data_IF_643128768854
#
_entry.id   IF_643128768854
#
_cell.length_a   1.000
_cell.length_b   1.000
_cell.length_c   1.000
_cell.angle_alpha   90.00
_cell.angle_beta   90.00
_cell.angle_gamma   90.00
#
_symmetry.space_group_name_H-M   'P 1'
#
loop_
_entity.id
_entity.type
_entity.pdbx_description
1 polymer ?
#
# COMPACT_ATOMS: atom_id res chain seq x y z
N UNK A 1 -6.05 6.96 -6.19
CA UNK A 1 -7.10 6.67 -7.04
C UNK A 1 -7.61 5.50 -7.42
N UNK A 2 -8.69 5.13 -7.24
CA UNK A 2 -8.83 3.19 -7.37
C UNK A 2 -8.73 3.38 -8.68
N UNK A 3 -8.61 1.76 -8.83
CA UNK A 3 -8.50 1.04 -10.55
C UNK A 3 -9.21 0.20 -10.32
N UNK A 4 -9.34 -1.09 -11.49
CA UNK A 4 -9.56 -2.56 -11.37
C UNK A 4 -8.25 -2.96 -12.42
N UNK A 5 -8.41 -3.80 -11.31
CA UNK A 5 -6.90 -5.10 -11.68
C UNK A 5 -7.61 -6.03 -12.86
N UNK A 6 -6.83 -6.61 -13.12
CA UNK A 6 -7.09 -7.62 -14.19
C UNK A 6 -7.82 -8.82 -14.16
N UNK A 7 -8.01 -8.59 -12.92
CA UNK A 7 -9.33 -10.05 -12.35
C UNK A 7 -10.61 -9.14 -11.91
N UNK A 8 -10.63 -8.09 -12.34
CA UNK A 8 -11.88 -7.03 -12.63
C UNK A 8 -12.57 -6.64 -11.14
N UNK A 9 -11.29 -7.01 -10.14
CA UNK A 9 -11.84 -6.27 -8.55
C UNK A 9 -11.42 -4.52 -8.68
N UNK A 10 -11.79 -3.98 -8.00
CA UNK A 10 -11.64 -2.54 -7.77
C UNK A 10 -10.33 -2.41 -6.85
N UNK A 11 -9.29 -1.95 -6.65
CA UNK A 11 -8.31 -2.06 -5.95
C UNK A 11 -7.35 -0.37 -5.81
N UNK A 12 -6.31 0.02 -5.22
CA UNK A 12 -5.34 1.03 -5.30
C UNK A 12 -4.87 1.22 -3.26
N UNK A 13 -4.05 2.25 -3.31
CA UNK A 13 -3.89 2.71 -2.33
C UNK A 13 -4.96 3.44 -1.86
N UNK A 14 -4.87 3.45 -0.27
CA UNK A 14 -5.75 4.71 0.39
C UNK A 14 -4.67 4.56 2.16
N UNK A 15 -4.81 5.52 2.23
CA UNK A 15 -4.51 5.63 4.21
C UNK A 15 -5.71 5.42 4.96
N UNK A 16 -5.00 4.14 6.05
CA UNK A 16 -6.13 3.85 7.10
C UNK A 16 -6.13 4.50 8.26
N UNK A 17 -6.85 5.00 9.22
CA UNK A 17 -6.46 4.93 10.46
C UNK A 17 -6.23 3.87 11.44
N UNK A 18 -5.10 4.11 11.93
CA UNK A 18 -4.31 2.73 13.45
C UNK A 18 -5.76 3.13 14.24
N UNK A 19 -6.08 2.81 15.02
CA UNK A 19 -6.92 2.59 16.37
C UNK A 19 -6.02 2.67 17.19
N UNK A 20 -4.75 2.35 17.65
CA UNK A 20 -3.81 2.75 18.56
C UNK A 20 -3.28 4.33 18.44
N UNK A 21 -3.24 4.93 17.79
CA UNK A 21 -2.37 5.28 17.65
C UNK A 21 -2.53 7.43 17.19
N UNK A 22 -3.57 6.79 16.30
CA UNK A 22 -4.84 7.94 15.50
C UNK A 22 -3.88 8.53 14.24
N UNK A 23 -3.12 7.16 13.15
CA UNK A 23 -1.77 7.68 12.64
C UNK A 23 -2.78 6.99 11.32
N UNK A 24 -2.34 7.59 10.33
CA UNK A 24 -3.22 7.11 9.19
C UNK A 24 -1.79 6.38 8.59
N UNK A 25 -2.31 5.46 7.71
CA UNK A 25 -1.30 4.17 7.89
C UNK A 25 -1.44 3.70 6.02
N UNK A 26 -0.52 3.89 5.18
CA UNK A 26 -0.77 3.81 3.67
C UNK A 26 -1.09 2.12 3.52
N UNK A 27 -1.92 1.97 2.79
CA UNK A 27 -2.21 0.09 2.88
C UNK A 27 -2.50 0.09 1.07
N UNK A 28 -2.68 -1.04 0.74
CA UNK A 28 -3.15 -1.16 -0.71
C UNK A 28 -4.46 -2.38 -0.11
N UNK A 29 -5.50 -1.50 -0.71
CA UNK A 29 -7.08 -2.24 -0.88
C UNK A 29 -7.21 -2.93 -2.43
N UNK A 30 -8.10 -4.10 -2.11
CA UNK A 30 -9.00 -4.66 -2.99
C UNK A 30 -10.06 -5.01 -2.52
N UNK A 31 -11.11 -4.67 -3.26
CA UNK A 31 -12.54 -4.83 -3.25
C UNK A 31 -12.98 -5.85 -3.87
N UNK A 32 -13.09 -7.03 -3.66
CA UNK A 32 -13.41 -8.15 -4.32
C UNK A 32 -14.78 -8.64 -3.80
N UNK A 33 -15.73 -7.88 -4.86
CA UNK A 33 -17.25 -8.15 -4.77
C UNK A 33 -17.74 -9.60 -5.03
N UNK A 34 -16.87 -10.41 -5.64
CA UNK A 34 -17.42 -12.38 -5.77
C UNK A 34 -16.70 -12.83 -4.43
N UNK A 35 -15.44 -12.71 -3.87
CA UNK A 35 -15.36 -13.08 -2.74
C UNK A 35 -16.26 -12.55 -1.52
N UNK A 36 -16.84 -11.40 -1.83
CA UNK A 36 -17.77 -10.59 -0.62
C UNK A 36 -16.49 -10.02 0.47
N UNK A 37 -15.70 -9.71 0.11
CA UNK A 37 -14.73 -8.83 0.58
C UNK A 37 -13.91 -7.57 0.63
N UNK A 38 -13.64 -6.38 1.05
CA UNK A 38 -12.72 -5.29 1.02
C UNK A 38 -11.74 -6.11 1.95
N UNK A 39 -10.33 -6.25 1.52
CA UNK A 39 -9.18 -6.70 1.93
C UNK A 39 -8.21 -5.46 1.73
N UNK A 40 -7.30 -5.46 2.86
CA UNK A 40 -6.08 -4.61 2.48
C UNK A 40 -4.79 -5.13 3.18
N UNK A 41 -3.80 -4.47 2.16
CA UNK A 41 -2.06 -5.74 2.37
C UNK A 41 -1.20 -4.11 2.83
N UNK A 42 -0.07 -4.39 3.24
CA UNK A 42 0.97 -3.44 3.18
C UNK A 42 1.66 -2.96 2.29
N UNK A 43 1.38 -3.43 0.94
CA UNK A 43 1.81 -3.22 -1.01
C UNK A 43 0.72 -3.70 -1.47
N UNK A 44 1.01 -3.50 -2.73
CA UNK A 44 -0.37 -4.21 -3.85
C UNK A 44 0.43 -6.12 -3.67
N UNK A 45 -0.34 -7.04 -3.55
CA UNK A 45 0.05 -8.33 -2.88
C UNK A 45 1.19 -9.28 -4.24
N UNK A 46 1.29 -8.52 -5.33
CA UNK A 46 1.81 -9.06 -6.28
C UNK A 46 3.28 -8.57 -6.03
N UNK A 47 3.64 -7.74 -5.36
CA UNK A 47 4.93 -6.77 -4.95
C UNK A 47 5.54 -7.68 -3.38
N UNK A 48 4.75 -8.30 -2.76
CA UNK A 48 4.99 -8.93 -1.39
C UNK A 48 5.40 -10.67 -1.81
N UNK A 49 6.56 -11.02 -0.59
CA UNK A 49 6.91 -12.23 -0.79
C UNK A 49 5.15 -13.32 -1.12
N UNK A 50 5.46 -14.30 -1.61
CA UNK A 50 4.39 -15.48 -1.44
C UNK A 50 3.88 -15.88 -0.26
N UNK A 51 3.20 -16.42 0.16
CA UNK A 51 2.20 -16.88 0.93
C UNK A 51 1.82 -15.28 2.06
N UNK A 52 2.66 -14.37 1.29
CA UNK A 52 1.94 -13.14 2.54
C UNK A 52 0.49 -12.34 2.46
N UNK A 53 -0.01 -13.00 4.06
CA UNK A 53 -1.60 -12.84 4.10
C UNK A 53 -2.22 -11.08 4.01
N UNK A 54 -3.36 -11.08 3.93
CA UNK A 54 -3.69 -9.69 4.06
C UNK A 54 -3.89 -9.15 5.43
N UNK A 55 -3.39 -7.55 6.09
CA UNK A 55 -3.06 -7.26 7.14
C UNK A 55 -4.77 -7.26 7.71
N UNK A 56 -5.92 -6.90 6.99
CA UNK A 56 -7.03 -6.97 7.47
C UNK A 56 -8.03 -7.04 6.63
N UNK A 57 -9.30 -7.22 6.94
CA UNK A 57 -10.33 -7.65 5.90
C UNK A 57 -11.56 -7.64 6.21
N UNK A 58 -12.36 -7.07 5.61
CA UNK A 58 -13.94 -6.57 6.06
C UNK A 58 -14.93 -7.17 5.08
N UNK A 59 -16.27 -7.92 5.70
CA UNK A 59 -17.28 -8.48 4.62
C UNK A 59 -18.07 -7.29 3.89
N UNK A 60 -18.61 -7.40 2.59
CA UNK A 60 -18.97 -6.19 2.10
C UNK A 60 -20.81 -6.48 2.95
N UNK A 61 -20.77 -7.55 3.11
CA UNK A 61 -22.25 -7.88 4.06
C UNK A 61 -22.53 -6.84 5.35
N UNK A 62 -21.17 -6.97 6.24
CA UNK A 62 -21.13 -6.31 7.20
C UNK A 62 -21.24 -4.54 7.00
N UNK A 63 -20.80 -4.33 5.30
CA UNK A 63 -20.95 -2.66 5.58
C UNK A 63 -22.04 -2.01 5.26
N UNK A 64 -22.76 -1.20 6.13
CA UNK A 64 -23.73 -0.74 6.30
C UNK A 64 -24.30 -0.01 5.53
N UNK A 65 -23.17 1.32 5.48
CA UNK A 65 -22.86 2.86 4.92
C UNK A 65 -21.24 3.08 4.64
N UNK A 66 -20.88 3.58 3.65
CA UNK A 66 -19.52 4.23 3.41
C UNK A 66 -19.98 5.34 3.07
N UNK A 67 -19.56 6.77 3.89
CA UNK A 67 -20.16 8.15 3.65
C UNK A 67 -18.75 8.65 3.32
N UNK A 68 -19.10 10.12 3.16
CA UNK A 68 -17.98 11.19 2.84
C UNK A 68 -17.77 12.07 4.52
N UNK A 69 -16.71 12.28 5.07
CA UNK A 69 -16.72 13.11 6.36
C UNK A 69 -16.69 14.32 5.77
N UNK A 70 -17.81 14.48 6.96
CA UNK A 70 -18.60 15.91 6.16
C UNK A 70 -17.59 17.18 6.89
N UNK A 71 -16.78 17.21 6.15
CA UNK A 71 -15.75 18.74 6.73
C UNK A 71 -16.88 20.12 6.87
N UNK A 72 -16.73 20.68 7.60
CA UNK A 72 -17.55 22.18 7.87
C UNK A 72 -19.17 21.60 8.20
N UNK A 73 -19.08 20.52 9.50
CA UNK A 73 -21.07 20.51 10.35
C UNK A 73 -20.47 20.48 11.60
N UNK A 74 -20.78 21.13 12.46
CA UNK A 74 -20.54 21.06 13.94
C UNK A 74 -21.19 20.39 15.05
N UNK A 75 -20.59 19.29 15.49
CA UNK A 75 -21.16 19.03 16.41
C UNK A 75 -20.12 18.61 17.56
N UNK A 76 -18.75 18.80 18.19
CA UNK A 76 -17.52 19.11 19.02
C UNK A 76 -16.97 18.16 19.32
N UNK A 77 -17.04 16.50 18.85
CA UNK A 77 -16.32 15.47 18.98
C UNK A 77 -16.52 14.47 18.09
N UNK A 78 -15.12 13.57 17.90
CA UNK A 78 -14.68 12.90 16.49
C UNK A 78 -14.78 13.24 15.10
N UNK A 79 -14.17 14.10 14.44
CA UNK A 79 -14.34 13.76 12.94
C UNK A 79 -12.55 14.32 12.59
N UNK A 80 -12.05 13.27 11.66
CA UNK A 80 -10.69 13.72 11.40
C UNK A 80 -10.34 15.03 11.06
N UNK A 81 -9.71 15.91 11.02
CA UNK A 81 -9.62 17.53 10.08
C UNK A 81 -8.89 17.37 8.93
N UNK A 82 -8.49 16.11 8.03
CA UNK A 82 -7.66 15.34 7.28
C UNK A 82 -8.54 15.54 6.15
N UNK A 83 -8.11 16.15 4.89
CA UNK A 83 -8.65 16.51 3.84
C UNK A 83 -8.75 15.11 3.30
N UNK A 84 -10.15 14.70 2.27
CA UNK A 84 -10.43 13.68 1.65
C UNK A 84 -10.25 12.26 2.29
N UNK A 85 -10.67 12.56 3.79
CA UNK A 85 -11.49 11.67 4.41
C UNK A 85 -12.76 10.81 4.41
N UNK A 86 -13.36 9.90 4.45
CA UNK A 86 -14.44 9.10 4.23
C UNK A 86 -14.21 8.05 5.59
N UNK A 87 -15.75 7.46 6.14
CA UNK A 87 -15.97 6.32 6.55
C UNK A 87 -16.44 5.25 6.41
N UNK A 88 -16.12 4.22 6.32
CA UNK A 88 -17.02 2.66 6.29
C UNK A 88 -17.94 2.60 7.77
N UNK A 89 -18.50 2.29 7.70
CA UNK A 89 -19.78 1.81 9.31
C UNK A 89 -19.87 0.37 8.78
N UNK A 90 -19.52 -0.39 9.56
CA UNK A 90 -19.60 -2.05 9.15
C UNK A 90 -19.52 -2.32 10.74
N UNK A 91 -20.67 -3.08 11.14
CA UNK A 91 -21.22 -3.98 12.32
C UNK A 91 -21.11 -2.52 13.02
N UNK A 92 -20.37 -2.64 14.23
CA UNK A 92 -20.64 -1.42 15.41
C UNK A 92 -19.19 -0.45 15.51
N UNK A 93 -17.90 -0.94 14.26
CA UNK A 93 -17.04 -0.52 13.93
C UNK A 93 -16.84 0.75 12.85
N UNK A 94 -16.15 1.83 13.17
CA UNK A 94 -15.88 2.75 12.21
C UNK A 94 -14.40 2.77 11.87
N UNK A 95 -14.45 2.58 10.56
CA UNK A 95 -13.00 2.22 9.90
C UNK A 95 -12.59 3.70 9.18
N UNK A 96 -11.69 4.70 9.58
CA UNK A 96 -11.45 6.26 9.02
C UNK A 96 -10.29 5.91 7.69
N UNK A 97 -10.60 6.30 6.33
CA UNK A 97 -9.48 6.17 5.41
C UNK A 97 -9.95 7.77 4.59
N UNK A 98 -8.65 7.95 4.35
CA UNK A 98 -7.71 8.96 3.67
C UNK A 98 -7.37 8.71 1.95
N UNK A 99 -7.96 9.07 1.08
CA UNK A 99 -7.71 9.40 -0.53
C UNK A 99 -6.85 10.31 -0.51
N UNK A 100 -6.15 10.09 -1.31
CA UNK A 100 -5.17 11.00 -2.31
C UNK A 100 -5.71 12.66 -2.72
N UNK A 101 -7.17 12.72 -2.88
CA UNK A 101 -7.56 13.79 -3.74
C UNK A 101 -9.20 13.49 -3.33
N UNK A 102 -10.19 14.48 -4.26
CA UNK A 102 -11.23 14.58 -4.22
C UNK A 102 -12.03 13.42 -5.12
N UNK A 103 -11.41 13.18 -6.11
CA UNK A 103 -12.00 12.10 -6.89
C UNK A 103 -11.91 11.04 -6.42
N UNK A 104 -10.46 10.52 -6.15
CA UNK A 104 -10.14 9.45 -5.33
C UNK A 104 -10.86 9.13 -3.92
N UNK A 105 -11.52 9.60 -3.43
CA UNK A 105 -12.11 9.62 -2.52
C UNK A 105 -13.79 9.07 -3.05
N UNK A 106 -14.44 10.23 -4.19
CA UNK A 106 -15.46 10.27 -4.61
C UNK A 106 -15.53 8.49 -5.29
N UNK A 107 -14.85 7.74 -5.97
CA UNK A 107 -14.80 6.78 -6.61
C UNK A 107 -15.00 5.53 -5.62
N UNK A 108 -13.34 5.79 -4.61
CA UNK A 108 -14.23 4.79 -3.52
C UNK A 108 -14.92 4.39 -2.36
N UNK A 109 -16.03 5.73 -2.66
CA UNK A 109 -17.02 5.80 -1.96
C UNK A 109 -18.22 5.02 -2.86
N UNK A 110 -18.18 5.62 -3.72
CA UNK A 110 -19.00 4.91 -4.92
C UNK A 110 -19.08 3.53 -5.46
N UNK A 111 -17.50 2.98 -5.81
CA UNK A 111 -17.41 1.48 -5.37
C UNK A 111 -17.76 1.02 -4.01
N UNK A 112 -17.65 0.61 -3.26
CA UNK A 112 -18.16 0.62 -1.79
C UNK A 112 -19.08 0.41 -1.88
N UNK A 113 -20.02 1.46 -1.74
CA UNK A 113 -21.35 1.63 -1.68
C UNK A 113 -22.39 1.03 -2.75
N UNK A 114 -21.61 0.84 -4.28
CA UNK A 114 -22.38 -0.03 -5.13
C UNK A 114 -21.68 -1.68 -4.57
N UNK A 115 -20.86 -2.13 -4.31
CA UNK A 115 -20.57 -3.41 -3.79
C UNK A 115 -21.59 -3.96 -2.55
N UNK A 116 -21.59 -2.99 -1.64
CA UNK A 116 -22.44 -3.39 -0.24
C UNK A 116 -23.73 -3.48 -1.40
N UNK A 117 -24.76 -2.76 -1.66
CA UNK A 117 -25.85 -2.99 -2.24
C UNK A 117 -25.78 -4.36 -3.05
N UNK A 118 -24.61 -4.80 -3.88
CA UNK A 118 -24.95 -5.85 -4.56
C UNK A 118 -24.79 -7.36 -3.71
N UNK A 119 -24.23 -6.84 -2.55
CA UNK A 119 -24.49 -7.89 -1.64
C UNK A 119 -25.15 -8.51 -0.35
N UNK A 120 -26.48 -7.28 -0.40
CA UNK A 120 -27.53 -7.35 0.83
C UNK A 120 -28.62 -7.82 -0.58
N UNK A 121 -29.73 -8.69 -0.41
CA UNK A 121 -30.78 -9.03 -0.90
C UNK A 121 -31.88 -7.91 -0.38
N UNK A 122 -32.37 -7.69 -1.56
CA UNK A 122 -33.60 -6.47 -1.90
C UNK A 122 -34.76 -7.85 -1.18
N UNK A 123 -35.49 -7.14 -0.05
CA UNK A 123 -36.97 -8.03 0.37
C UNK A 123 -37.63 -7.30 -0.93
N UNK A 124 -38.23 -8.39 -1.65
CA UNK A 124 -39.12 -8.28 -2.60
C UNK A 124 -40.67 -7.63 -2.54
N UNK A 125 -41.06 -6.96 -3.29
CA UNK A 125 -42.42 -6.51 -2.81
C UNK A 125 -43.38 -7.73 -3.83
N UNK A 126 -44.35 -8.53 -3.07
CA UNK A 126 -45.57 -9.34 -3.53
C UNK A 126 -44.85 -10.52 -4.79
N UNK A 127 -45.58 -11.23 -5.19
CA UNK A 127 -47.39 -11.49 -4.54
C UNK A 127 -47.46 -12.69 -4.18
N UNK A 128 -48.93 -13.16 -3.32
CA UNK A 128 -49.28 -13.98 -2.34
C UNK A 128 -49.58 -15.27 -3.33
N UNK A 129 -49.54 -16.76 -3.42
CA UNK A 129 -50.59 -17.12 -3.50
C UNK A 129 -50.01 -18.76 -3.18
N UNK A 130 -51.20 -19.73 -2.59
CA UNK A 130 -50.94 -19.99 -1.04
C UNK A 130 -50.66 -22.13 -1.56
N UNK A 131 -50.44 -22.37 -0.75
CA UNK A 131 -50.47 -24.21 -0.63
C UNK A 131 -49.60 -25.16 -0.95
N UNK A 132 -48.97 -25.86 -0.26
CA UNK A 132 -48.73 -27.25 -0.69
C UNK A 132 -47.77 -27.68 0.43
N UNK A 133 -48.47 -28.57 1.19
CA UNK A 133 -48.08 -29.35 2.40
C UNK A 133 -46.92 -30.35 2.08
N UNK A 134 -45.88 -30.57 3.03
CA UNK A 134 -45.56 -32.42 3.93
C UNK A 134 -44.13 -32.19 4.09
N UNK A 135 -44.12 -32.62 5.31
CA UNK A 135 -42.97 -32.91 6.34
C UNK A 135 -41.70 -34.13 5.36
N UNK A 136 -40.81 -33.76 5.99
CA UNK A 136 -39.72 -34.64 6.32
C UNK A 136 -39.06 -34.11 7.79
N UNK A 137 -39.21 -34.71 8.78
CA UNK A 137 -37.74 -33.70 10.02
C UNK A 137 -36.49 -34.75 9.74
N UNK A 138 -35.53 -33.67 10.28
CA UNK A 138 -34.07 -34.69 10.69
C UNK A 138 -33.43 -33.44 12.34
N UNK A 139 -33.03 -34.36 12.97
CA UNK A 139 -32.67 -34.06 14.49
C UNK A 139 -30.98 -33.74 14.67
N UNK A 140 -30.91 -32.90 15.84
CA UNK A 140 -29.78 -32.88 16.74
C UNK A 140 -28.44 -32.35 15.94
N UNK A 141 -27.75 -31.81 16.87
CA UNK A 141 -27.60 -31.06 18.24
C UNK A 141 -26.75 -30.32 18.72
N UNK A 142 -26.60 -29.47 19.36
CA UNK A 142 -25.18 -27.80 20.30
C UNK A 142 -24.94 -28.93 21.61
N UNK A 143 -23.84 -29.08 21.42
CA UNK A 143 -23.03 -28.87 22.45
C UNK A 143 -21.39 -27.78 23.03
N UNK A 144 -21.06 -27.37 23.59
CA UNK A 144 -19.81 -26.36 24.19
C UNK A 144 -18.85 -27.70 25.10
N UNK A 145 -17.77 -27.66 25.38
CA UNK A 145 -17.08 -28.36 26.37
C UNK A 145 -16.11 -27.26 26.72
N UNK A 146 -15.28 -28.16 28.07
CA UNK A 146 -14.43 -27.75 29.18
C UNK A 146 -13.83 -28.83 29.50
N UNK A 147 -12.71 -29.06 30.19
CA UNK A 147 -11.89 -29.73 30.72
C UNK A 147 -10.57 -29.87 31.32
N UNK A 148 -10.10 -30.31 32.80
CA UNK A 148 -9.13 -29.80 33.28
C UNK A 148 -8.62 -31.10 34.10
N UNK A 149 -7.34 -31.42 34.58
CA UNK A 149 -6.94 -33.24 34.79
C UNK A 149 -6.29 -33.15 36.03
N UNK A 150 -6.27 -33.95 36.73
CA UNK A 150 -6.36 -34.18 38.30
C UNK A 150 -5.48 -35.74 38.07
N UNK A 151 -4.51 -35.89 38.90
CA UNK A 151 -3.37 -36.74 39.01
C UNK A 151 -3.15 -37.32 37.04
N UNK A 152 -2.45 -36.88 37.11
CA UNK A 152 -1.19 -36.77 36.04
C UNK A 152 -1.61 -37.04 34.19
N UNK A 153 -2.46 -36.60 33.73
CA UNK A 153 -2.74 -36.97 32.39
C UNK A 153 -2.73 -35.23 31.62
N UNK A 154 -3.49 -35.68 30.37
CA UNK A 154 -2.97 -34.27 29.70
C UNK A 154 -3.80 -34.08 28.39
N UNK A 155 -4.53 -33.08 27.97
CA UNK A 155 -4.77 -31.54 28.27
C UNK A 155 -5.90 -31.37 27.15
N UNK A 156 -6.89 -30.18 27.73
CA UNK A 156 -7.00 -29.21 26.63
C UNK A 156 -7.93 -27.77 28.01
N UNK A 157 -7.49 -26.66 27.41
CA UNK A 157 -7.36 -25.29 28.26
C UNK A 157 -8.13 -24.41 27.60
N UNK A 158 -9.10 -23.62 28.79
CA UNK A 158 -9.55 -21.69 28.12
C UNK A 158 -8.97 -21.23 29.03
N UNK A 159 -8.62 -19.85 28.37
CA UNK A 159 -7.90 -18.58 29.12
C UNK A 159 -9.05 -17.90 30.50
N UNK A 160 -8.70 -17.51 31.52
CA UNK A 160 -8.03 -15.99 31.50
C UNK A 160 -7.60 -15.34 33.09
N UNK A 161 -6.45 -14.34 32.76
CA UNK A 161 -6.64 -13.28 34.17
C UNK A 161 -5.35 -13.63 35.82
N UNK A 162 -4.37 -12.53 34.97
CA UNK A 162 -3.73 -11.91 36.33
C UNK A 162 -3.37 -12.23 37.67
N UNK A 163 -2.70 -11.73 38.10
CA UNK A 163 -1.74 -11.34 39.70
C UNK A 163 -1.63 -11.76 40.50
N UNK A 164 -0.96 -11.64 41.26
CA UNK A 164 -0.45 -11.49 42.92
C UNK A 164 0.59 -12.26 43.22
N UNK A 165 2.03 -11.42 43.55
CA UNK A 165 2.43 -12.07 44.82
C UNK A 165 4.01 -12.46 44.60
N UNK A 166 4.50 -11.95 45.40
CA UNK A 166 6.35 -11.94 45.74
C UNK A 166 6.15 -12.30 47.41
N UNK A 167 7.53 -12.89 47.61
CA UNK A 167 8.77 -12.63 47.35
C UNK A 167 9.77 -13.33 47.73
N UNK A 168 11.33 -12.97 47.62
CA UNK A 168 12.14 -13.07 48.29
C UNK A 168 12.95 -14.49 48.53
N UNK A 169 14.57 -14.58 48.94
CA UNK A 169 15.61 -13.63 49.14
C UNK A 169 16.51 -14.09 48.73
N UNK A 170 18.03 -12.62 49.18
CA UNK A 170 19.53 -13.06 49.19
C UNK A 170 20.24 -13.72 48.31
N UNK A 171 21.08 -12.74 47.33
CA UNK A 171 22.57 -12.05 48.09
C UNK A 171 23.28 -12.15 46.73
N UNK A 172 24.27 -10.99 46.52
CA UNK A 172 25.45 -10.49 46.38
C UNK A 172 26.50 -11.45 45.45
N UNK A 173 27.36 -10.68 44.44
CA UNK A 173 27.99 -9.40 44.29
C UNK A 173 29.07 -9.70 43.52
N UNK A 174 29.82 -8.64 42.95
CA UNK A 174 29.74 -7.18 42.81
C UNK A 174 30.16 -6.80 41.60
N UNK A 175 31.58 -6.47 41.27
CA UNK A 175 31.62 -5.53 40.67
C UNK A 175 32.98 -5.72 39.94
N UNK A 176 34.09 -5.43 38.34
CA UNK A 176 35.05 -4.64 38.01
C UNK A 176 34.84 -3.71 36.93
N UNK A 177 35.65 -2.09 36.55
CA UNK A 177 35.74 -1.38 36.04
C UNK A 177 36.91 -1.24 35.25
N UNK A 178 36.93 -0.81 34.20
CA UNK A 178 38.07 -0.60 33.29
C UNK A 178 37.99 0.69 31.97
N UNK A 179 38.15 1.63 31.69
CA UNK A 179 39.46 2.68 32.20
C UNK A 179 38.67 3.77 30.79
N UNK A 180 39.20 4.84 31.11
CA UNK A 180 39.31 5.99 29.41
C UNK A 180 40.68 6.19 29.11
N UNK A 181 40.57 6.48 27.80
CA UNK A 181 41.57 7.04 27.22
C UNK A 181 41.42 7.96 26.00
N UNK A 182 41.34 9.54 26.45
CA UNK A 182 40.92 10.71 25.36
C UNK A 182 42.43 10.05 24.49
N UNK A 183 41.84 10.96 23.16
CA UNK A 183 43.57 11.73 22.49
C UNK A 183 42.73 12.97 21.81
N UNK A 184 43.42 13.71 21.27
CA UNK A 184 42.87 15.11 20.88
C UNK A 184 43.59 15.70 19.90
N UNK A 185 42.61 15.86 19.03
CA UNK A 185 42.93 16.99 17.78
C UNK A 185 43.99 17.06 17.10
N UNK A 186 43.54 17.04 15.70
CA UNK A 186 43.74 17.94 14.54
C UNK A 186 43.75 17.75 13.22
N UNK A 187 42.98 18.47 12.61
CA UNK A 187 41.99 18.91 11.02
C UNK A 187 41.83 20.27 10.73
N UNK A 188 42.41 20.88 9.81
CA UNK A 188 42.10 22.55 9.56
C UNK A 188 40.54 22.40 8.77
N UNK A 189 40.18 23.27 9.06
CA UNK A 189 38.74 23.39 7.87
C UNK A 189 38.65 23.88 6.65
N UNK A 190 38.99 23.06 5.49
CA UNK A 190 38.50 23.28 4.06
C UNK A 190 37.72 23.70 3.96
N UNK A 191 37.13 24.92 2.61
CA UNK A 191 35.90 24.51 2.76
C UNK A 191 34.98 23.91 1.87
N UNK A 192 33.95 23.29 2.44
CA UNK A 192 33.18 22.82 2.07
C UNK A 192 31.76 23.31 1.41
N UNK A 193 32.00 24.49 0.42
CA UNK A 193 30.94 24.86 -0.35
C UNK A 193 31.07 25.15 -1.91
N UNK A 194 31.27 23.58 -2.84
CA UNK A 194 30.47 23.42 -3.92
C UNK A 194 29.16 22.68 -4.30
N UNK A 195 28.25 23.66 -3.97
CA UNK A 195 26.66 22.88 -3.77
C UNK A 195 27.11 22.81 -5.89
N UNK A 196 27.18 21.12 -5.75
CA UNK A 196 26.80 20.90 -7.25
C UNK A 196 25.52 21.86 -7.71
N UNK A 197 25.38 22.11 -9.03
CA UNK A 197 23.71 23.02 -9.19
C UNK A 197 23.08 21.91 -8.91
N UNK A 198 21.78 22.16 -7.90
CA UNK A 198 21.29 20.79 -7.82
C UNK A 198 20.07 21.31 -9.19
N UNK A 199 20.25 19.79 -9.89
CA UNK A 199 19.52 19.72 -11.40
C UNK A 199 18.10 19.63 -10.75
N UNK A 200 17.41 20.20 -11.64
CA UNK A 200 15.64 20.45 -11.49
C UNK A 200 14.98 19.12 -11.53
N UNK A 201 14.92 18.60 -10.13
CA UNK A 201 14.18 17.33 -10.36
C UNK A 201 12.61 17.65 -11.43
N UNK A 202 12.34 16.92 -12.00
CA UNK A 202 11.26 16.81 -13.22
C UNK A 202 9.94 16.00 -12.90
N UNK A 203 10.20 15.04 -11.77
CA UNK A 203 9.42 14.16 -11.26
C UNK A 203 10.19 13.16 -10.25
N UNK A 204 9.72 12.77 -9.41
CA UNK A 204 10.27 12.11 -8.54
C UNK A 204 9.18 11.17 -7.41
N UNK A 205 9.27 10.30 -7.01
CA UNK A 205 7.93 9.61 -6.65
C UNK A 205 8.75 7.63 -6.52
N UNK A 206 8.18 6.76 -5.61
CA UNK A 206 8.43 5.54 -5.57
C UNK A 206 7.34 4.77 -7.04
N UNK A 207 8.42 3.80 -7.27
CA UNK A 207 8.00 3.08 -8.08
C UNK A 207 8.10 1.17 -7.36
N UNK A 208 7.86 0.55 -8.38
CA UNK A 208 8.34 -1.06 -8.22
C UNK A 208 8.81 -1.66 -9.36
N UNK A 209 9.64 -1.51 -9.77
CA UNK A 209 10.78 -2.52 -10.43
C UNK A 209 11.39 -3.54 -10.69
N UNK A 210 11.26 -4.47 -11.89
CA UNK A 210 11.90 -5.83 -12.11
C UNK A 210 13.39 -5.78 -11.92
N UNK A 211 13.75 -6.83 -11.35
CA UNK A 211 15.18 -7.35 -10.63
C UNK A 211 15.94 -7.59 -12.44
N UNK A 212 17.18 -7.06 -12.52
CA UNK A 212 17.87 -7.90 -13.20
C UNK A 212 18.10 -9.21 -13.87
N UNK A 213 18.50 -10.07 -13.21
CA UNK A 213 19.17 -11.36 -13.28
C UNK A 213 17.71 -12.64 -12.14
N UNK A 214 17.65 -11.80 -10.99
CA UNK A 214 16.43 -12.97 -10.36
C UNK A 214 15.18 -12.30 -10.31
N UNK A 215 14.61 -11.81 -11.39
CA UNK A 215 13.47 -10.93 -12.07
C UNK A 215 12.33 -10.41 -10.72
N UNK A 216 12.61 -10.30 -9.56
CA UNK A 216 12.11 -9.74 -8.51
C UNK A 216 12.02 -8.33 -8.52
N UNK A 217 10.39 -8.33 -7.80
CA UNK A 217 10.19 -6.86 -8.08
C UNK A 217 10.58 -5.93 -7.05
N UNK A 218 11.19 -4.59 -6.74
CA UNK A 218 11.68 -4.11 -5.49
C UNK A 218 11.11 -2.74 -5.47
N UNK A 219 10.56 -2.39 -4.72
CA UNK A 219 10.07 -0.62 -4.29
C UNK A 219 11.32 0.44 -4.76
N UNK A 220 11.50 1.06 -5.54
CA UNK A 220 12.47 2.00 -5.21
C UNK A 220 11.94 3.75 -5.31
N UNK A 221 12.90 4.54 -5.02
CA UNK A 221 12.47 5.92 -5.28
C UNK A 221 13.09 6.11 -6.90
N UNK A 222 12.35 6.75 -7.69
CA UNK A 222 12.59 7.22 -8.64
C UNK A 222 12.83 8.57 -9.14
N UNK A 223 13.90 9.14 -9.69
CA UNK A 223 14.29 10.65 -9.77
C UNK A 223 14.71 10.74 -11.20
N UNK A 224 13.77 11.47 -11.94
CA UNK A 224 13.56 12.16 -13.35
C UNK A 224 14.55 13.41 -12.82
N UNK A 225 15.44 13.90 -13.78
CA UNK A 225 16.25 15.40 -14.04
C UNK A 225 16.01 15.51 -15.63
N UNK A 226 16.80 16.50 -16.22
CA UNK A 226 16.55 16.79 -17.44
C UNK A 226 17.50 16.63 -18.36
N UNK A 227 18.25 15.76 -17.18
CA UNK A 227 19.14 14.70 -18.80
C UNK A 227 19.44 12.86 -17.95
N UNK A 228 18.65 12.68 -17.38
CA UNK A 228 18.56 11.28 -16.93
C UNK A 228 17.47 10.66 -15.94
N UNK A 229 17.33 9.80 -15.93
CA UNK A 229 15.98 8.99 -15.19
C UNK A 229 16.89 7.98 -14.45
N UNK A 230 17.01 8.01 -12.81
CA UNK A 230 17.93 7.33 -11.82
C UNK A 230 16.80 7.03 -10.44
N UNK A 231 17.33 5.68 -9.96
CA UNK A 231 16.58 5.29 -9.01
C UNK A 231 17.65 5.08 -7.62
N UNK A 232 16.82 4.95 -6.32
CA UNK A 232 17.63 4.90 -5.00
C UNK A 232 16.86 3.93 -3.95
N UNK A 233 17.46 3.54 -3.03
CA UNK A 233 16.63 2.37 -2.14
C UNK A 233 15.41 2.91 -1.71
N UNK A 234 15.92 4.56 -1.03
CA UNK A 234 14.74 5.48 -0.74
C UNK A 234 15.27 6.34 -0.63
N UNK A 235 14.24 7.75 -0.83
CA UNK A 235 14.32 8.97 -0.43
C UNK A 235 15.45 9.35 -0.02
N UNK A 236 15.89 9.54 1.10
CA UNK A 236 17.10 9.91 1.66
C UNK A 236 18.62 9.56 0.95
N UNK A 237 18.48 8.34 0.37
CA UNK A 237 19.78 8.07 -0.31
C UNK A 237 20.41 9.21 -1.42
N UNK A 238 21.52 10.03 -0.82
CA UNK A 238 22.11 10.43 -2.00
C UNK A 238 22.83 9.93 -3.08
N UNK A 239 23.05 8.57 -3.10
CA UNK A 239 23.86 8.36 -4.00
C UNK A 239 22.59 6.84 -5.13
N UNK A 240 22.65 7.19 -6.09
CA UNK A 240 21.73 6.61 -7.20
C UNK A 240 22.17 5.39 -7.01
N UNK A 241 21.55 3.77 -6.86
CA UNK A 241 21.49 2.52 -7.58
C UNK A 241 22.16 2.41 -8.98
N UNK A 242 21.41 3.05 -10.08
CA UNK A 242 21.66 3.38 -10.78
C UNK A 242 20.97 4.76 -12.02
N UNK A 243 21.84 5.15 -12.74
CA UNK A 243 20.92 6.54 -13.70
C UNK A 243 21.05 5.58 -14.88
N UNK A 244 20.26 6.13 -15.55
CA UNK A 244 19.50 5.82 -17.33
C UNK A 244 19.74 7.48 -17.66
N UNK A 245 20.95 7.61 -18.72
CA UNK A 245 20.60 8.76 -19.40
C UNK A 245 19.92 8.91 -20.30
N UNK A 246 18.95 10.00 -20.37
CA UNK A 246 17.93 10.28 -21.03
C UNK A 246 18.30 10.25 -23.20
N UNK A 247 19.38 10.20 -23.08
CA UNK A 247 19.90 9.92 -24.66
C UNK A 247 20.49 8.32 -24.75
N UNK A 248 20.07 7.47 -23.70
CA UNK A 248 19.92 6.23 -23.83
C UNK A 248 18.72 5.88 -24.02
N UNK A 249 17.76 6.07 -23.95
CA UNK A 249 16.56 5.28 -23.98
C UNK A 249 15.66 6.07 -25.43
N UNK A 250 15.56 4.27 -26.02
CA UNK A 250 14.96 4.32 -27.12
C UNK A 250 13.94 4.87 -27.11
N UNK A 251 12.88 4.12 -26.28
CA UNK A 251 11.35 4.10 -26.45
C UNK A 251 10.75 3.88 -24.62
N UNK A 252 9.94 4.97 -24.16
CA UNK A 252 9.17 4.49 -22.84
C UNK A 252 8.09 4.62 -23.34
N UNK A 253 7.14 3.26 -23.25
CA UNK A 253 5.52 3.38 -23.02
C UNK A 253 4.75 1.91 -22.37
N UNK A 254 3.94 2.03 -21.97
CA UNK A 254 2.76 0.91 -21.29
C UNK A 254 3.01 -0.29 -22.35
N UNK A 255 3.23 -1.06 -20.81
CA UNK A 255 4.03 -2.42 -21.51
C UNK A 255 3.00 -3.67 -21.70
N UNK A 256 2.45 -3.25 -22.90
CA UNK A 256 1.17 -4.39 -23.03
C UNK A 256 1.43 -6.16 -23.17
N UNK A 257 2.14 -6.57 -22.47
CA UNK A 257 2.35 -7.66 -22.51
C UNK A 257 1.39 -9.05 -22.66
N UNK A 258 1.23 -9.74 -23.37
CA UNK A 258 -0.15 -10.90 -23.13
C UNK A 258 0.40 -12.07 -22.92
N UNK A 259 1.59 -12.27 -22.12
CA UNK A 259 2.02 -13.85 -21.78
C UNK A 259 2.82 -13.54 -20.43
N UNK A 260 3.09 -14.57 -19.61
CA UNK A 260 3.91 -15.01 -18.65
C UNK A 260 3.72 -13.99 -17.48
N UNK A 261 4.61 -13.82 -16.45
CA UNK A 261 4.73 -13.19 -15.14
C UNK A 261 3.74 -11.40 -15.10
N UNK A 262 4.47 -10.57 -16.54
CA UNK A 262 4.37 -9.57 -17.41
C UNK A 262 2.63 -9.14 -16.73
N UNK A 263 1.60 -10.65 -17.92
CA UNK A 263 0.30 -10.27 -18.00
C UNK A 263 -0.78 -10.23 -17.13
N UNK A 264 0.19 -10.53 -15.30
CA UNK A 264 -0.87 -10.29 -14.43
C UNK A 264 -0.75 -8.90 -13.81
N UNK A 265 0.57 -8.02 -14.48
CA UNK A 265 0.67 -6.64 -13.68
C UNK A 265 -0.05 -5.55 -14.39
N UNK A 266 -0.57 -4.83 -13.34
CA UNK A 266 -1.29 -3.52 -13.66
C UNK A 266 0.02 -2.36 -13.65
N UNK A 267 -0.69 -1.45 -13.82
CA UNK A 267 0.25 0.01 -14.39
C UNK A 267 1.48 -0.28 -14.43
N UNK A 268 2.39 -0.92 -15.48
CA UNK A 268 2.96 -1.57 -16.14
C UNK A 268 3.52 -0.86 -17.25
N UNK A 269 4.46 -0.13 -16.92
CA UNK A 269 5.31 0.67 -17.87
C UNK A 269 6.77 -0.11 -18.23
N UNK A 270 7.46 0.91 -19.83
CA UNK A 270 8.95 -0.53 -19.66
C UNK A 270 9.71 1.02 -20.77
N UNK A 271 10.59 1.02 -19.94
CA UNK A 271 12.10 2.35 -20.72
C UNK A 271 12.84 1.13 -21.09
N UNK A 272 12.80 0.87 -22.82
CA UNK A 272 13.53 0.51 -23.16
C UNK A 272 15.03 1.17 -23.53
N UNK A 273 15.99 1.06 -23.39
CA UNK A 273 17.60 1.10 -23.82
C UNK A 273 18.10 0.20 -24.63
N UNK A 274 19.10 -0.14 -24.89
CA UNK A 274 19.85 -0.25 -26.32
C UNK A 274 20.39 -1.68 -25.71
N UNK A 275 21.12 -1.81 -23.86
CA UNK A 275 21.53 -3.17 -23.46
C UNK A 275 20.46 -3.68 -22.71
N UNK A 276 19.27 -3.06 -22.34
CA UNK A 276 18.27 -3.41 -21.27
C UNK A 276 16.97 -2.48 -21.47
N UNK A 277 15.84 -3.52 -21.27
CA UNK A 277 14.07 -3.24 -20.78
C UNK A 277 14.78 -2.97 -19.52
N UNK A 278 13.77 -2.22 -18.95
CA UNK A 278 13.11 -2.19 -17.57
C UNK A 278 12.04 -1.67 -17.44
N UNK A 279 11.45 -2.68 -16.75
CA UNK A 279 9.82 -3.18 -16.35
C UNK A 279 9.55 -2.63 -15.21
N UNK A 280 8.73 -1.33 -15.08
CA UNK A 280 8.15 -0.50 -13.79
C UNK A 280 6.67 -0.57 -13.95
N UNK A 281 6.64 -0.71 -12.57
CA UNK A 281 5.09 -0.68 -11.73
C UNK A 281 4.77 0.40 -11.26
N UNK A 282 3.75 1.45 -11.27
CA UNK A 282 3.40 2.42 -10.65
C UNK A 282 1.86 1.76 -10.10
N UNK A 283 1.90 3.06 -8.68
CA UNK A 283 1.28 2.69 -7.38
C UNK A 283 -0.21 2.69 -8.20
N UNK A 284 -0.47 3.38 -9.41
CA UNK A 284 -1.87 3.76 -10.29
C UNK A 284 -1.39 3.74 -11.66
N UNK A 285 -3.00 4.22 -12.55
CA UNK A 285 -2.73 4.37 -14.13
C UNK A 285 -2.27 5.71 -14.17
N UNK A 286 -2.79 6.60 -13.19
CA UNK A 286 -2.61 8.47 -13.96
C UNK A 286 -0.94 8.41 -13.10
N UNK A 287 -0.40 7.52 -12.07
CA UNK A 287 1.08 7.52 -12.34
C UNK A 287 1.38 6.80 -13.19
N UNK A 288 1.54 5.94 -13.88
CA UNK A 288 1.97 5.58 -15.15
C UNK A 288 2.35 6.21 -16.49
N UNK A 289 0.82 6.95 -16.37
CA UNK A 289 0.86 7.48 -17.43
C UNK A 289 1.54 8.89 -17.12
N UNK A 290 1.53 9.72 -16.04
CA UNK A 290 2.63 10.86 -15.76
C UNK A 290 3.92 10.44 -16.02
N UNK A 291 4.51 9.48 -15.29
CA UNK A 291 5.73 9.10 -15.62
C UNK A 291 6.11 8.78 -17.21
N UNK A 292 5.24 7.94 -18.05
CA UNK A 292 5.32 8.06 -19.33
C UNK A 292 6.06 9.29 -20.02
N UNK A 293 4.44 10.44 -19.62
CA UNK A 293 4.65 11.53 -20.15
C UNK A 293 5.95 12.49 -19.57
N UNK A 294 6.19 11.89 -18.39
CA UNK A 294 7.21 13.06 -18.19
C UNK A 294 9.03 12.67 -18.36
N UNK A 295 8.70 11.75 -18.39
CA UNK A 295 10.35 11.06 -19.63
C UNK A 295 10.34 11.12 -20.96
N UNK A 296 9.29 10.96 -21.56
CA UNK A 296 9.04 11.63 -22.87
C UNK A 296 9.35 12.20 -23.72
N UNK A 297 8.52 13.87 -22.54
CA UNK A 297 8.88 15.39 -22.83
C UNK A 297 10.00 15.52 -22.43
N UNK A 298 11.32 15.06 -21.06
CA UNK A 298 12.10 15.73 -20.61
C UNK A 298 12.97 15.18 -21.91
N UNK A 299 13.21 13.85 -22.71
CA UNK A 299 13.63 13.20 -23.64
C UNK A 299 13.78 14.16 -25.05
N UNK A 300 12.03 14.69 -25.49
CA UNK A 300 12.24 15.47 -26.12
C UNK A 300 12.68 17.05 -26.07
N UNK A 301 12.38 17.86 -24.86
CA UNK A 301 13.25 18.91 -24.52
C UNK A 301 14.66 18.68 -24.60
N UNK A 302 15.49 17.71 -24.04
CA UNK A 302 16.84 17.16 -24.34
C UNK A 302 17.14 17.29 -25.77
N UNK A 303 16.76 16.18 -26.60
CA UNK A 303 17.17 16.70 -28.22
C UNK A 303 16.88 17.99 -28.81
N UNK A 304 16.14 19.07 -28.21
CA UNK A 304 15.31 20.20 -28.93
C UNK A 304 16.73 20.68 -28.59
N UNK A 305 17.32 20.61 -27.14
CA UNK A 305 18.85 21.76 -26.55
C UNK A 305 19.83 21.33 -27.92
N UNK A 306 20.00 20.44 -27.64
CA UNK A 306 21.40 19.51 -28.65
C UNK A 306 21.09 20.46 -30.45
N UNK A 307 19.81 20.48 -30.81
CA UNK A 307 19.62 21.07 -32.32
C UNK A 307 20.28 22.67 -32.17
N UNK A 308 19.42 22.90 -30.75
CA UNK A 308 19.88 24.50 -30.72
C UNK A 308 21.26 24.69 -31.08
N UNK A 309 21.68 23.96 -29.70
CA UNK A 309 23.42 24.26 -30.08
C UNK A 309 24.10 23.96 -31.29
N UNK A 310 23.74 23.48 -31.82
CA UNK A 310 24.44 22.59 -32.97
C UNK A 310 24.19 23.76 -34.67
N UNK A 311 22.99 24.70 -34.17
CA UNK A 311 22.82 25.68 -35.31
C UNK A 311 23.36 26.97 -35.08
N UNK A 312 23.82 27.16 -33.69
CA UNK A 312 24.34 28.14 -33.58
C UNK A 312 26.26 28.39 -33.36
N UNK A 313 26.59 27.52 -34.62
CA UNK A 313 28.01 27.63 -34.60
C UNK A 313 28.25 27.75 -36.06
#
# INVERSE_FOLDING_TARGET
MPYVDRQNRTCGFLDIEDGENGRFLRRYFILDTKANYLLWYMDNPQNLPSGTGAVGSLKLTYISKSEKSKVGSATVKQKPKVPFCFVINALSQRHFLQASDQKDLQEWVDALNSASKITVPRPGSGPATETGSTTVEDKKSQTAYKTEIIAGVVVQTPIITQNGGEPQDTSHCETHTHAALRRTQSQIPLPVNKSLPTRSILKSGFCVKQGNMRKNWKRRYFILDAVSISYCKCEKDQVPLRIIYLREILKTHECLVKSGDLLMRDNLFEIITGPRTFYIQADSPQEMHSWIKAINAAIQTLRMRYRVCMISV
#
